data_IF_844724879466
#
_entry.id   IF_844724879466
#
_cell.length_a   1.000
_cell.length_b   1.000
_cell.length_c   1.000
_cell.angle_alpha   90.00
_cell.angle_beta   90.00
_cell.angle_gamma   90.00
#
_symmetry.space_group_name_H-M   'P 1'
#
loop_
_entity.id
_entity.type
_entity.pdbx_description
1 polymer ?
#
# COMPACT_ATOMS: atom_id res chain seq x y z
N UNK A 1 8.45 0.00 5.07
CA UNK A 1 7.45 1.08 4.96
C UNK A 1 7.60 1.49 5.90
N UNK A 2 7.08 3.31 5.80
CA UNK A 2 7.33 4.65 6.57
C UNK A 2 5.78 4.85 5.75
N UNK A 3 4.70 4.73 7.14
CA UNK A 3 3.27 5.06 6.71
C UNK A 3 2.63 6.03 7.72
N UNK A 4 1.45 6.80 7.60
CA UNK A 4 1.37 7.80 8.67
C UNK A 4 -0.25 6.68 8.76
N UNK A 5 -0.25 7.01 9.61
CA UNK A 5 -2.23 6.37 10.24
C UNK A 5 -2.87 7.57 9.60
N UNK A 6 -2.86 8.32 9.72
CA UNK A 6 -4.07 9.65 9.36
C UNK A 6 -3.50 10.86 8.70
N UNK A 7 -4.48 11.96 8.29
CA UNK A 7 -4.10 12.95 7.74
C UNK A 7 -5.50 13.59 7.82
N UNK A 8 -5.34 14.88 7.39
CA UNK A 8 -6.19 16.33 7.67
C UNK A 8 -7.87 15.96 6.71
N UNK A 9 -7.91 14.98 6.05
CA UNK A 9 -9.11 14.74 5.28
C UNK A 9 -10.45 14.33 6.10
N UNK A 10 -11.46 14.79 5.61
CA UNK A 10 -12.86 14.66 5.91
C UNK A 10 -13.56 14.03 4.85
N UNK A 11 -14.13 12.79 4.48
CA UNK A 11 -15.43 12.12 4.05
C UNK A 11 -14.67 12.48 2.45
N UNK A 12 -15.57 11.86 1.54
CA UNK A 12 -15.38 11.79 0.32
C UNK A 12 -14.73 12.72 -0.90
N UNK A 13 -15.17 14.17 -0.80
CA UNK A 13 -14.40 15.29 -0.89
C UNK A 13 -13.42 15.59 -0.58
N UNK A 14 -13.00 15.66 0.22
CA UNK A 14 -12.08 15.67 1.04
C UNK A 14 -11.07 14.36 1.82
N UNK A 15 -10.20 13.38 0.89
CA UNK A 15 -10.03 11.72 1.22
C UNK A 15 -8.66 12.11 2.69
N UNK A 16 -9.15 11.37 3.64
CA UNK A 16 -7.57 11.53 4.43
C UNK A 16 -6.64 10.67 3.94
N UNK A 17 -5.73 11.63 2.84
CA UNK A 17 -4.71 11.11 2.49
C UNK A 17 -3.18 11.15 3.04
N UNK A 18 -2.47 10.43 3.56
CA UNK A 18 -0.97 10.03 4.34
C UNK A 18 0.24 9.78 3.29
N UNK A 19 1.14 10.42 3.70
CA UNK A 19 1.97 10.10 3.04
C UNK A 19 2.72 8.40 3.62
N UNK A 20 3.04 7.74 2.25
CA UNK A 20 3.72 6.22 2.43
C UNK A 20 5.05 6.01 1.50
N UNK A 21 5.96 5.94 2.20
CA UNK A 21 7.66 6.06 1.66
C UNK A 21 8.12 4.19 1.74
N UNK A 22 8.16 3.74 0.53
CA UNK A 22 8.64 2.36 0.48
C UNK A 22 10.33 2.70 0.18
N UNK A 23 11.15 1.94 1.33
CA UNK A 23 12.61 1.54 1.05
C UNK A 23 12.59 0.46 1.13
N UNK A 24 13.21 -0.15 -0.28
CA UNK A 24 13.43 -1.57 -0.39
C UNK A 24 14.78 -1.74 -1.07
N UNK A 25 15.85 -2.56 -1.22
CA UNK A 25 16.57 -3.04 -2.59
C UNK A 25 15.70 -3.55 -3.91
N UNK A 26 13.86 -3.48 -3.77
CA UNK A 26 13.12 -4.58 -4.32
C UNK A 26 12.57 -2.64 -4.75
N UNK A 27 12.52 -1.71 -4.44
CA UNK A 27 11.70 -0.38 -4.78
C UNK A 27 12.41 -0.12 -5.75
N UNK A 28 11.37 0.86 -6.46
CA UNK A 28 11.66 1.26 -7.86
C UNK A 28 12.03 2.64 -7.69
N UNK A 29 13.44 3.27 -7.37
CA UNK A 29 14.58 4.00 -7.17
C UNK A 29 13.44 5.48 -8.10
N UNK A 30 13.44 6.21 -7.45
CA UNK A 30 12.65 7.32 -7.65
C UNK A 30 11.64 7.98 -8.56
N UNK A 31 10.79 6.74 -7.97
CA UNK A 31 9.37 6.53 -8.45
C UNK A 31 8.28 7.12 -7.14
N UNK A 32 7.11 7.64 -8.19
CA UNK A 32 6.04 8.14 -7.09
C UNK A 32 4.83 7.60 -8.09
N UNK A 33 3.92 7.09 -7.20
CA UNK A 33 3.15 6.10 -7.55
C UNK A 33 1.69 7.34 -7.54
N UNK A 34 0.39 7.30 -8.49
CA UNK A 34 -0.05 8.14 -8.40
C UNK A 34 -1.81 6.97 -8.63
N UNK A 35 -1.32 5.46 -8.32
CA UNK A 35 -2.13 4.75 -7.75
C UNK A 35 -2.66 5.13 -6.42
N UNK A 36 -4.14 4.38 -6.52
CA UNK A 36 -4.76 5.43 -5.11
C UNK A 36 -4.88 3.62 -4.01
N UNK A 37 -4.38 3.79 -3.18
CA UNK A 37 -4.35 2.95 -2.47
C UNK A 37 -4.94 3.00 -0.23
N UNK A 38 -4.91 2.01 -0.04
CA UNK A 38 -5.67 2.50 1.37
C UNK A 38 -4.87 1.67 2.09
N UNK A 39 -4.79 1.61 3.51
CA UNK A 39 -3.78 0.73 4.71
C UNK A 39 -4.82 -0.54 4.27
N UNK A 40 -5.45 -1.18 4.24
CA UNK A 40 -5.33 -2.45 3.54
C UNK A 40 -4.36 -3.24 2.41
N UNK A 41 -4.67 -2.24 1.61
CA UNK A 41 -3.22 -2.23 0.70
C UNK A 41 -2.01 -2.59 1.22
N UNK A 42 -1.63 -1.91 2.31
CA UNK A 42 -0.36 -2.32 2.71
C UNK A 42 -0.44 -3.47 3.49
N UNK A 43 -1.44 -4.04 4.23
CA UNK A 43 -1.66 -5.53 4.75
C UNK A 43 -1.56 -6.57 3.52
N UNK A 44 -2.53 -6.41 2.84
CA UNK A 44 -2.68 -6.97 1.17
C UNK A 44 -1.06 -7.35 0.90
N UNK A 45 -0.47 -6.16 0.69
CA UNK A 45 1.23 -6.25 0.41
C UNK A 45 2.43 -7.05 1.10
N UNK A 46 1.85 -6.74 2.61
CA UNK A 46 2.97 -7.59 3.81
C UNK A 46 2.19 -9.31 3.52
N UNK A 47 1.34 -9.43 3.07
CA UNK A 47 0.76 -11.12 2.91
C UNK A 47 0.81 -11.57 2.05
N UNK A 48 1.28 -11.03 0.78
CA UNK A 48 1.56 -11.01 -0.78
C UNK A 48 3.58 -11.65 -0.40
N UNK A 49 4.31 -10.62 0.33
CA UNK A 49 5.48 -10.95 0.36
C UNK A 49 5.66 -12.37 1.19
N UNK A 50 5.04 -12.91 2.34
CA UNK A 50 5.05 -13.62 3.49
C UNK A 50 4.26 -14.79 3.00
N UNK A 51 3.38 -14.60 1.92
CA UNK A 51 2.57 -15.93 1.35
C UNK A 51 1.62 -16.44 2.34
N UNK A 52 1.37 -15.84 3.22
CA UNK A 52 0.45 -16.06 4.27
C UNK A 52 -0.95 -16.23 4.42
N UNK A 53 -1.57 -15.69 2.87
CA UNK A 53 -2.95 -15.96 2.75
C UNK A 53 -3.50 -14.51 3.28
N UNK A 54 -4.94 -14.48 2.50
CA UNK A 54 -5.70 -13.10 3.49
C UNK A 54 -5.93 -13.76 4.79
N UNK A 55 -5.71 -12.17 5.73
CA UNK A 55 -6.03 -12.32 7.27
C UNK A 55 -7.31 -11.63 7.47
N UNK A 56 -8.25 -11.19 6.56
CA UNK A 56 -8.77 -10.58 7.22
C UNK A 56 -10.07 -10.27 6.09
N UNK A 57 -11.83 -9.51 6.29
CA UNK A 57 -12.57 -9.24 5.47
C UNK A 57 -12.11 -8.19 4.92
N UNK A 58 -11.49 -7.12 5.52
CA UNK A 58 -11.49 -5.58 4.29
C UNK A 58 -10.54 -5.65 3.73
N UNK A 59 -9.44 -6.22 3.35
CA UNK A 59 -8.87 -6.21 2.41
C UNK A 59 -8.91 -7.19 1.29
N UNK A 60 -10.13 -8.03 1.24
CA UNK A 60 -10.61 -8.91 -0.08
C UNK A 60 -10.59 -8.30 -1.12
N UNK A 61 -10.97 -6.59 -1.24
CA UNK A 61 -10.85 -6.08 -2.44
C UNK A 61 -9.58 -4.86 -2.88
N UNK A 62 -8.78 -4.70 -1.66
CA UNK A 62 -7.80 -4.04 -1.79
C UNK A 62 -6.12 -5.25 -1.95
N UNK A 63 -5.89 -4.33 -3.51
CA UNK A 63 -4.79 -5.18 -3.97
C UNK A 63 -3.41 -4.95 -3.25
N UNK A 64 -2.55 -5.70 -3.71
CA UNK A 64 -1.11 -5.29 -3.22
C UNK A 64 -0.24 -3.86 -3.79
N UNK A 65 0.28 -3.26 -3.42
CA UNK A 65 1.58 -1.83 -3.62
C UNK A 65 2.20 -2.57 -4.93
N UNK A 66 2.14 -3.48 -5.74
CA UNK A 66 3.17 -4.21 -6.48
C UNK A 66 4.12 -3.14 -7.44
N UNK A 67 3.07 -2.61 -7.60
CA UNK A 67 3.62 -1.38 -8.64
C UNK A 67 4.72 -0.38 -8.06
N UNK A 68 4.88 -0.30 -6.77
CA UNK A 68 6.13 0.16 -6.01
C UNK A 68 8.08 -0.79 -6.41
N UNK A 69 7.33 -1.88 -6.66
CA UNK A 69 8.49 -2.51 -6.47
C UNK A 69 9.15 -3.20 -7.59
N UNK A 70 10.29 -3.20 -8.50
CA UNK A 70 11.09 -3.72 -9.90
C UNK A 70 11.08 -5.16 -9.85
N UNK A 71 10.39 -5.76 -8.77
CA UNK A 71 10.00 -7.17 -8.86
C UNK A 71 8.15 -7.62 -9.22
N UNK A 72 8.13 -8.75 -9.58
CA UNK A 72 6.64 -9.13 -9.59
C UNK A 72 6.52 -9.68 -8.29
N UNK A 73 5.74 -9.01 -7.98
CA UNK A 73 5.01 -9.70 -6.16
C UNK A 73 3.78 -10.11 -6.83
N UNK A 74 3.61 -11.44 -6.38
CA UNK A 74 2.56 -12.66 -6.73
C UNK A 74 2.22 -13.67 -5.70
#
# INVERSE_FOLDING_TARGET
>A
FVIYDEGSGSGNNSPSHVVCILVSPFAKPRYSSDTQYSHYSLLATVETIFSIGNMGRNDSTAGPMSDLFTINLS
#
